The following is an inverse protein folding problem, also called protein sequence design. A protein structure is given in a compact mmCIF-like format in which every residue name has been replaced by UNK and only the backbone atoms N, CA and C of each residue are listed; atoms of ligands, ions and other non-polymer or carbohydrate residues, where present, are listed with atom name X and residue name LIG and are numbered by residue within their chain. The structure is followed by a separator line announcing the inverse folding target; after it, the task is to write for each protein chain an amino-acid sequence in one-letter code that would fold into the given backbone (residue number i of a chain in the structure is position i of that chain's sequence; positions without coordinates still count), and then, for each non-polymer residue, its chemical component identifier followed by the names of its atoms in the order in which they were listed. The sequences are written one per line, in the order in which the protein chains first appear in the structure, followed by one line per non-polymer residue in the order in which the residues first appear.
data_IF_188522230732
#
_entry.id   IF_188522230732
#
_cell.length_a   1.000
_cell.length_b   1.000
_cell.length_c   1.000
_cell.angle_alpha   90.00
_cell.angle_beta   90.00
_cell.angle_gamma   90.00
#
_symmetry.space_group_name_H-M   'P 1'
#
loop_
_entity.id
_entity.type
_entity.pdbx_description
1 polymer ?
#
# COMPACT_ATOMS: atom_id res chain seq x y z
N UNK A 1 10.86 -17.39 -7.23
CA UNK A 1 9.79 -18.64 -7.91
C UNK A 1 10.61 -20.31 -7.70
N UNK A 2 10.33 -21.10 -6.97
CA UNK A 2 10.80 -22.16 -6.76
C UNK A 2 10.01 -23.46 -7.97
N UNK A 3 10.95 -24.00 -8.65
CA UNK A 3 9.98 -25.42 -9.83
C UNK A 3 10.62 -26.47 -9.55
N UNK A 4 9.68 -27.79 -9.70
CA UNK A 4 10.12 -28.84 -9.91
C UNK A 4 11.11 -29.20 -11.16
N UNK A 5 11.70 -30.03 -11.19
CA UNK A 5 12.73 -30.17 -12.24
C UNK A 5 11.82 -30.89 -13.39
N UNK A 6 11.80 -30.63 -14.36
CA UNK A 6 10.92 -31.59 -15.41
C UNK A 6 10.88 -33.03 -15.50
N UNK A 7 11.63 -33.53 -14.98
CA UNK A 7 11.80 -35.11 -14.46
C UNK A 7 11.51 -35.87 -13.77
N UNK A 8 11.00 -34.91 -12.54
CA UNK A 8 10.27 -35.27 -11.55
C UNK A 8 9.03 -35.16 -11.39
N UNK A 9 8.04 -36.22 -11.11
CA UNK A 9 6.82 -36.66 -12.12
C UNK A 9 6.35 -35.95 -10.65
N UNK A 10 5.28 -35.32 -11.03
CA UNK A 10 4.00 -34.76 -10.10
C UNK A 10 3.10 -35.92 -9.52
N UNK A 11 2.11 -36.03 -8.43
CA UNK A 11 1.42 -36.82 -7.80
C UNK A 11 0.28 -35.50 -7.46
N UNK A 12 -0.94 -36.37 -8.29
CA UNK A 12 -2.19 -35.66 -7.46
C UNK A 12 -2.48 -34.32 -8.18
N UNK A 13 -2.77 -33.69 -7.40
CA UNK A 13 -2.93 -32.33 -7.54
C UNK A 13 -1.96 -31.25 -6.87
N UNK A 14 -0.49 -31.84 -6.76
CA UNK A 14 0.60 -30.65 -6.61
C UNK A 14 1.16 -29.98 -7.47
N UNK A 15 1.39 -28.89 -7.24
CA UNK A 15 1.95 -27.57 -8.32
C UNK A 15 3.55 -28.59 -8.82
N UNK A 16 3.82 -28.16 -9.85
CA UNK A 16 5.27 -27.90 -10.10
C UNK A 16 5.86 -26.76 -10.08
N UNK A 17 5.08 -25.27 -9.62
CA UNK A 17 5.84 -24.44 -9.56
C UNK A 17 5.23 -23.35 -8.51
N UNK A 18 5.51 -22.97 -7.58
CA UNK A 18 5.25 -22.35 -6.27
C UNK A 18 6.37 -20.93 -5.99
N UNK A 19 5.63 -19.99 -5.55
CA UNK A 19 6.12 -19.10 -5.39
C UNK A 19 6.14 -19.21 -3.72
N UNK A 20 7.63 -18.84 -3.51
CA UNK A 20 8.53 -19.01 -2.19
C UNK A 20 8.60 -18.20 -1.53
N UNK A 21 7.98 -17.28 -0.70
CA UNK A 21 7.59 -15.81 0.14
C UNK A 21 8.17 -15.97 1.76
N UNK A 22 9.89 -15.29 1.90
CA UNK A 22 10.49 -14.62 2.78
C UNK A 22 10.16 -13.47 3.69
N UNK A 23 9.93 -13.80 4.34
CA UNK A 23 9.09 -12.25 5.45
C UNK A 23 10.21 -11.65 6.04
N UNK A 24 10.05 -10.14 4.89
CA UNK A 24 10.99 -9.16 4.94
C UNK A 24 11.47 -8.60 6.64
N UNK A 25 12.30 -7.19 6.45
CA UNK A 25 12.60 -6.93 7.97
C UNK A 25 11.56 -6.12 9.09
N UNK A 26 10.36 -5.90 8.27
CA UNK A 26 9.46 -5.17 8.61
C UNK A 26 8.57 -6.00 9.66
N UNK A 27 8.32 -7.25 8.71
CA UNK A 27 6.99 -8.20 9.09
C UNK A 27 8.32 -8.67 10.43
N UNK A 28 9.30 -9.09 10.46
CA UNK A 28 10.38 -9.72 10.99
C UNK A 28 10.00 -8.97 13.01
N UNK A 29 9.89 -7.38 12.44
CA UNK A 29 9.76 -6.81 14.00
C UNK A 29 8.76 -6.96 15.13
N UNK A 30 8.14 -7.98 14.64
CA UNK A 30 7.13 -8.82 16.10
C UNK A 30 6.59 -10.00 15.54
N UNK A 31 6.22 -10.44 16.30
CA UNK A 31 5.36 -11.87 16.24
C UNK A 31 4.06 -11.81 16.21
N UNK A 32 3.47 -10.84 16.75
CA UNK A 32 2.36 -10.54 15.86
C UNK A 32 2.06 -10.00 14.86
N UNK A 33 2.72 -9.12 14.28
CA UNK A 33 2.70 -9.14 12.81
C UNK A 33 2.58 -10.26 11.91
N UNK A 34 3.56 -11.73 12.37
CA UNK A 34 3.98 -12.24 11.22
C UNK A 34 2.58 -13.20 11.89
N UNK A 35 1.87 -13.17 13.03
CA UNK A 35 0.48 -14.09 12.77
C UNK A 35 -0.40 -13.23 12.12
N UNK A 36 -0.35 -12.22 12.43
CA UNK A 36 -1.60 -11.24 11.65
C UNK A 36 -1.52 -11.61 10.17
N UNK A 37 -0.51 -11.31 9.72
CA UNK A 37 -0.50 -11.44 8.05
C UNK A 37 -0.57 -13.08 8.04
N UNK A 38 0.10 -14.04 8.34
CA UNK A 38 -0.41 -15.27 7.98
C UNK A 38 -1.72 -15.64 8.27
N UNK A 39 -2.90 -15.04 9.17
CA UNK A 39 -4.23 -15.27 9.64
C UNK A 39 -5.21 -14.40 8.50
N UNK A 40 -4.40 -13.44 7.86
CA UNK A 40 -4.70 -12.44 6.89
C UNK A 40 -4.71 -13.30 5.39
N UNK A 41 -3.40 -13.87 5.02
CA UNK A 41 -3.41 -14.83 3.91
C UNK A 41 -3.79 -15.59 3.71
N UNK A 42 -4.00 -16.58 5.13
CA UNK A 42 -5.17 -18.06 4.81
C UNK A 42 -6.43 -17.60 4.35
N UNK A 43 -6.76 -16.43 5.10
CA UNK A 43 -8.28 -16.41 5.18
C UNK A 43 -8.58 -15.47 3.49
N UNK A 44 -7.51 -14.58 2.51
CA UNK A 44 -7.70 -14.38 1.42
C UNK A 44 -7.41 -15.30 0.70
N UNK A 45 -6.49 -16.40 0.66
CA UNK A 45 -6.60 -17.93 -0.34
C UNK A 45 -7.73 -18.32 -0.13
N UNK A 46 -8.76 -18.71 1.21
CA UNK A 46 -9.91 -19.09 1.31
C UNK A 46 -10.62 -18.60 0.57
N UNK A 47 -11.30 -17.26 0.86
CA UNK A 47 -11.86 -16.44 0.18
C UNK A 47 -11.40 -16.05 -2.02
N UNK A 48 -10.23 -16.76 -2.20
CA UNK A 48 -10.03 -16.64 -3.53
C UNK A 48 -10.18 -15.23 -4.00
N UNK A 49 -9.40 -14.25 -3.10
CA UNK A 49 -9.33 -13.04 -3.16
C UNK A 49 -7.78 -12.88 -3.71
N UNK A 50 -6.97 -13.29 -3.26
CA UNK A 50 -5.52 -13.98 -3.53
C UNK A 50 -4.73 -14.79 -3.92
N UNK A 51 -3.92 -15.68 -4.03
CA UNK A 51 -3.34 -16.65 -4.46
C UNK A 51 -3.12 -17.69 -3.28
N UNK A 52 -3.38 -18.72 -3.93
CA UNK A 52 -3.55 -20.12 -2.90
C UNK A 52 -2.70 -20.08 -1.67
N UNK A 53 -2.82 -20.51 -0.78
CA UNK A 53 -1.71 -20.75 0.43
C UNK A 53 -1.68 -22.26 0.18
N UNK A 54 -0.16 -22.59 0.09
CA UNK A 54 0.31 -24.21 0.37
C UNK A 54 1.53 -24.20 1.54
N UNK A 55 1.62 -23.20 2.38
CA UNK A 55 2.04 -23.89 3.64
C UNK A 55 2.75 -22.83 4.14
N UNK A 56 2.90 -22.28 5.69
CA UNK A 56 3.59 -21.51 6.25
C UNK A 56 5.23 -22.41 6.64
N UNK A 57 5.96 -21.92 7.14
CA UNK A 57 7.16 -21.85 7.78
C UNK A 57 7.81 -21.22 8.74
N UNK A 58 8.77 -21.37 9.32
CA UNK A 58 9.38 -19.95 10.14
C UNK A 58 10.67 -19.21 9.32
N UNK A 59 9.94 -18.08 9.19
CA UNK A 59 10.52 -17.01 8.50
C UNK A 59 9.67 -17.29 6.76
N UNK A 60 8.80 -17.72 6.58
CA UNK A 60 8.26 -17.01 5.39
C UNK A 60 6.62 -18.44 5.33
N UNK A 61 6.32 -18.21 3.83
CA UNK A 61 5.19 -18.69 2.97
C UNK A 61 5.65 -19.30 1.82
N UNK A 62 4.60 -20.63 1.73
CA UNK A 62 4.24 -21.39 -0.02
C UNK A 62 3.37 -21.01 -0.31
N UNK A 63 3.26 -20.02 -1.61
CA UNK A 63 1.84 -19.83 -2.53
C UNK A 63 2.00 -19.94 -3.74
N UNK A 64 0.87 -20.20 -4.52
CA UNK A 64 0.65 -20.42 -5.39
C UNK A 64 1.42 -19.74 -6.62
N UNK A 65 2.13 -20.04 -7.60
CA UNK A 65 3.10 -19.25 -8.33
C UNK A 65 1.59 -18.96 -9.46
N UNK A 66 1.31 -17.93 -9.67
CA UNK A 66 0.54 -16.91 -10.46
C UNK A 66 1.16 -16.79 -12.02
N UNK A 67 1.48 -17.05 -13.16
CA UNK A 67 1.83 -16.74 -14.32
C UNK A 67 1.33 -15.74 -14.96
N UNK A 68 2.15 -14.04 -14.50
CA UNK A 68 1.64 -13.21 -14.66
C UNK A 68 2.93 -11.91 -14.75
N UNK A 69 2.29 -10.70 -15.30
CA UNK A 69 3.04 -9.44 -14.83
C UNK A 69 2.68 -8.68 -13.52
N UNK A 70 3.35 -7.58 -13.56
CA UNK A 70 2.80 -6.46 -12.28
C UNK A 70 2.59 -5.67 -13.93
N UNK A 71 1.16 -4.59 -13.04
CA UNK A 71 0.79 -3.69 -13.64
C UNK A 71 2.42 -2.81 -13.69
N UNK A 72 2.46 -1.90 -14.39
CA UNK A 72 3.49 -0.95 -14.71
C UNK A 72 2.46 0.70 -14.39
N UNK A 73 3.54 1.80 -14.34
CA UNK A 73 3.01 2.89 -13.88
C UNK A 73 2.53 3.44 -14.71
N UNK A 74 2.92 3.66 -16.19
CA UNK A 74 2.11 4.27 -17.22
C UNK A 74 0.72 3.19 -17.77
N UNK A 75 0.62 2.23 -16.84
CA UNK A 75 -0.85 1.74 -17.28
C UNK A 75 -2.03 2.74 -16.34
N UNK A 76 -1.47 2.93 -15.04
CA UNK A 76 -2.58 3.23 -13.94
C UNK A 76 -3.58 4.32 -14.57
N UNK A 77 -3.47 5.33 -15.36
CA UNK A 77 -4.19 6.14 -15.72
C UNK A 77 -4.95 5.82 -17.04
N UNK A 78 -5.09 4.11 -17.62
CA UNK A 78 -5.69 3.27 -18.57
C UNK A 78 -6.70 3.32 -18.00
N UNK A 79 -8.29 3.77 -18.64
CA UNK A 79 -9.89 4.02 -17.92
C UNK A 79 -9.96 3.28 -17.47
N UNK A 80 -9.86 1.64 -18.93
CA UNK A 80 -9.99 -0.08 -18.49
C UNK A 80 -9.22 -0.12 -17.18
N UNK A 81 -8.05 0.40 -16.50
CA UNK A 81 -7.17 -0.48 -15.45
C UNK A 81 -7.74 0.38 -14.27
N UNK A 82 -8.17 1.41 -14.65
CA UNK A 82 -9.27 2.40 -13.73
C UNK A 82 -10.55 1.73 -12.86
N UNK A 83 -11.44 1.29 -13.84
CA UNK A 83 -11.88 0.77 -14.02
C UNK A 83 -12.43 -1.15 -13.36
N UNK A 84 -11.37 -1.44 -13.56
CA UNK A 84 -10.33 -2.63 -13.27
C UNK A 84 -10.05 -2.83 -11.34
N UNK A 85 -9.13 -1.67 -11.28
CA UNK A 85 -9.44 -1.57 -9.85
C UNK A 85 -10.04 -0.76 -9.06
N UNK A 86 -11.32 -0.18 -9.63
CA UNK A 86 -12.49 0.06 -8.62
C UNK A 86 -12.92 -1.18 -7.99
N UNK A 87 -13.15 -2.20 -9.02
CA UNK A 87 -14.28 -3.13 -8.95
C UNK A 87 -13.50 -3.90 -7.78
N UNK A 88 -12.19 -4.18 -7.48
CA UNK A 88 -11.04 -4.94 -6.81
C UNK A 88 -11.71 -4.38 -5.68
N UNK A 89 -11.28 -2.89 -5.79
CA UNK A 89 -11.01 -2.69 -4.45
C UNK A 89 -12.68 -2.43 -3.78
N UNK A 90 -13.59 -2.06 -4.43
CA UNK A 90 -14.51 -2.50 -3.74
C UNK A 90 -14.97 -3.64 -3.55
N UNK A 91 -14.44 -5.13 -3.93
CA UNK A 91 -14.49 -6.33 -3.32
C UNK A 91 -13.75 -6.29 -2.45
N UNK A 92 -12.38 -6.02 -2.10
CA UNK A 92 -11.72 -6.04 -0.64
C UNK A 92 -13.04 -5.40 0.22
N UNK A 93 -13.22 -4.19 -0.25
CA UNK A 93 -13.94 -2.78 0.89
C UNK A 93 -14.97 -3.68 1.42
N UNK A 94 -15.41 -4.85 0.79
CA UNK A 94 -16.27 -5.71 1.00
C UNK A 94 -16.55 -6.44 1.49
N UNK A 95 -15.18 -6.62 1.79
CA UNK A 95 -14.71 -8.39 3.61
C UNK A 95 -15.15 -7.98 4.57
N UNK A 96 -16.20 -8.64 5.33
CA UNK A 96 -16.22 -8.94 6.95
C UNK A 96 -14.72 -9.85 7.20
N UNK A 97 -13.55 -9.53 7.71
CA UNK A 97 -13.00 -10.01 8.30
C UNK A 97 -12.27 -9.66 9.83
N UNK A 98 -12.20 -11.43 10.47
CA UNK A 98 -12.14 -11.05 11.94
C UNK A 98 -11.36 -10.82 12.51
N UNK A 99 -10.73 -9.28 12.14
CA UNK A 99 -9.97 -8.15 13.06
C UNK A 99 -10.69 -7.28 13.81
N UNK A 100 -9.64 -6.68 13.97
CA UNK A 100 -10.07 -4.92 15.00
C UNK A 100 -10.52 -3.92 13.93
N UNK A 101 -12.01 -4.19 14.47
CA UNK A 101 -12.68 -3.24 13.19
C UNK A 101 -12.38 -1.56 13.07
N UNK A 102 -11.78 -1.39 14.04
CA UNK A 102 -11.39 0.21 14.66
C UNK A 102 -9.99 0.87 13.47
N UNK A 103 -9.59 1.90 12.73
CA UNK A 103 -8.45 1.80 12.20
C UNK A 103 -8.09 2.53 12.99
N UNK A 104 -7.10 1.48 13.70
CA UNK A 104 -5.79 1.68 14.96
C UNK A 104 -4.81 0.78 14.54
N UNK A 105 -4.27 0.22 13.62
CA UNK A 105 -3.39 -0.72 12.89
C UNK A 105 -2.61 0.29 12.53
N UNK A 106 -2.39 1.23 11.50
CA UNK A 106 -1.77 2.20 10.79
C UNK A 106 -1.61 3.18 11.49
N UNK A 107 -2.60 3.50 12.08
CA UNK A 107 -2.09 4.77 13.42
C UNK A 107 -1.21 4.60 14.16
N UNK A 108 -1.42 3.73 14.98
CA UNK A 108 -0.43 2.67 16.04
C UNK A 108 0.95 2.91 15.30
N UNK A 109 0.90 2.10 14.20
CA UNK A 109 2.93 2.45 13.36
C UNK A 109 2.60 3.84 13.37
N UNK A 110 2.09 4.53 12.87
CA UNK A 110 2.70 5.80 12.80
C UNK A 110 3.24 6.20 14.03
N UNK A 111 2.15 6.33 15.17
CA UNK A 111 2.66 6.51 16.27
C UNK A 111 3.98 6.29 16.80
N UNK A 112 3.92 4.94 16.35
CA UNK A 112 5.69 4.22 17.18
C UNK A 112 6.96 4.86 16.46
N UNK A 113 6.47 4.76 15.17
CA UNK A 113 8.12 5.35 13.82
C UNK A 113 7.83 6.41 14.39
N UNK A 114 7.32 7.59 14.56
CA UNK A 114 7.24 9.36 15.25
C UNK A 114 7.66 9.27 16.61
N UNK A 115 7.57 8.71 17.49
CA UNK A 115 8.25 8.29 18.90
C UNK A 115 9.67 8.05 18.40
N UNK A 116 10.08 7.11 17.57
CA UNK A 116 11.37 6.69 17.42
C UNK A 116 12.14 7.71 16.77
N UNK A 117 11.77 8.55 15.77
CA UNK A 117 12.13 9.93 14.89
C UNK A 117 12.29 10.92 15.97
N UNK A 118 11.28 10.94 16.67
CA UNK A 118 11.55 12.27 17.74
C UNK A 118 12.46 11.94 19.36
N UNK A 119 12.82 10.50 19.24
CA UNK A 119 13.64 10.14 20.18
C UNK A 119 13.27 9.89 21.45
N UNK A 120 11.54 9.85 21.64
CA UNK A 120 10.84 8.99 22.66
C UNK A 120 11.27 8.15 22.52
N UNK A 121 11.36 6.96 21.95
CA UNK A 121 11.80 5.56 21.70
C UNK A 121 12.72 5.45 21.12
N UNK A 122 13.77 4.20 21.26
CA UNK A 122 14.94 3.76 20.72
C UNK A 122 15.08 3.73 19.30
N UNK A 123 16.15 4.24 18.60
CA UNK A 123 16.68 4.38 17.17
C UNK A 123 15.77 2.89 16.46
N UNK A 124 15.32 3.11 15.12
CA UNK A 124 14.86 1.59 14.71
C UNK A 124 16.38 0.92 14.45
N UNK A 125 16.65 -0.47 14.99
CA UNK A 125 17.32 -1.54 14.77
C UNK A 125 17.55 -2.26 13.42
N UNK A 126 18.29 -2.35 12.42
CA UNK A 126 18.18 -3.69 11.19
C UNK A 126 17.84 -5.10 12.38
N UNK A 127 16.70 -5.98 11.96
CA UNK A 127 16.70 -7.11 12.80
C UNK A 127 17.92 -8.02 11.96
N UNK A 128 18.24 -8.95 13.06
CA UNK A 128 19.23 -9.81 12.34
C UNK A 128 18.88 -10.73 11.52
N UNK A 129 19.33 -11.45 10.81
CA UNK A 129 18.41 -12.40 9.92
C UNK A 129 18.79 -13.35 10.43
N UNK A 130 17.13 -14.50 10.37
CA UNK A 130 16.84 -15.63 10.74
C UNK A 130 17.81 -17.03 9.88
N UNK A 131 18.66 -16.38 9.00
CA UNK A 131 18.99 -17.26 8.47
C UNK A 131 20.57 -17.59 8.48
N UNK A 132 21.23 -18.70 8.35
CA UNK A 132 22.82 -18.92 8.72
C UNK A 132 23.77 -17.75 8.01
N UNK A 133 24.41 -17.93 8.53
CA UNK A 133 25.86 -16.80 7.48
C UNK A 133 25.70 -17.09 6.16
N UNK A 134 26.19 -18.54 6.30
CA UNK A 134 26.27 -19.12 4.70
C UNK A 134 25.34 -19.14 4.07
N UNK A 135 24.33 -19.09 4.35
CA UNK A 135 22.58 -18.89 3.27
C UNK A 135 23.21 -17.54 2.96
N UNK A 136 23.08 -16.32 4.21
CA UNK A 136 22.99 -14.80 3.98
C UNK A 136 24.36 -14.41 2.77
N UNK A 137 25.37 -15.14 3.16
CA UNK A 137 26.63 -15.34 2.04
C UNK A 137 26.10 -15.75 0.58
N UNK A 138 25.29 -16.73 0.31
CA UNK A 138 25.21 -17.12 -0.50
C UNK A 138 24.29 -16.22 -1.46
N UNK A 139 23.22 -15.69 -1.03
CA UNK A 139 21.90 -14.69 -1.32
C UNK A 139 22.66 -13.31 -1.70
N UNK A 140 23.58 -12.66 -1.19
CA UNK A 140 24.43 -11.52 -0.91
C UNK A 140 25.36 -12.02 -2.61
N UNK A 141 25.97 -12.82 -2.18
CA UNK A 141 26.62 -13.15 -3.58
C UNK A 141 25.85 -13.62 -5.09
N UNK A 142 24.66 -13.68 -4.95
CA UNK A 142 23.69 -14.11 -5.81
C UNK A 142 23.11 -12.75 -6.45
N UNK A 143 22.87 -11.70 -5.58
CA UNK A 143 22.35 -10.08 -5.64
C UNK A 143 23.66 -9.66 -5.94
N UNK A 144 25.11 -9.60 -5.24
CA UNK A 144 25.85 -8.82 -6.23
C UNK A 144 26.19 -9.36 -7.27
N UNK A 145 26.53 -10.87 -7.81
CA UNK A 145 26.83 -11.18 -8.92
C UNK A 145 25.82 -10.70 -10.33
N UNK A 146 24.62 -10.27 -10.13
CA UNK A 146 23.28 -9.94 -10.69
C UNK A 146 23.52 -8.45 -11.31
N UNK A 147 24.46 -7.95 -10.68
CA UNK A 147 24.33 -6.16 -10.36
C UNK A 147 26.27 -5.76 -11.59
N UNK A 148 26.76 -6.54 -12.15
CA UNK A 148 27.64 -6.46 -12.50
C UNK A 148 27.60 -5.55 -13.61
N UNK A 149 27.41 -4.45 -13.54
CA UNK A 149 27.89 -2.78 -14.13
C UNK A 149 28.20 -1.90 -13.18
N UNK A 150 29.45 -2.01 -13.44
CA UNK A 150 30.28 -0.86 -12.79
C UNK A 150 30.95 -0.55 -11.43
N UNK A 151 31.51 -0.99 -11.00
CA UNK A 151 33.07 -0.31 -9.66
C UNK A 151 31.99 1.19 -8.94
N UNK A 152 31.98 0.83 -7.80
CA UNK A 152 31.80 2.32 -7.33
C UNK A 152 30.26 2.24 -6.73
N UNK A 153 29.73 2.04 -5.51
CA UNK A 153 28.32 2.87 -5.02
C UNK A 153 27.75 2.27 -3.99
N UNK A 154 28.23 2.04 -2.64
CA UNK A 154 27.15 2.16 -1.66
C UNK A 154 26.64 3.45 -1.59
N UNK A 155 25.37 3.94 -1.40
CA UNK A 155 24.46 4.92 -1.21
C UNK A 155 25.30 5.30 -0.04
N UNK A 156 25.47 6.62 -0.09
CA UNK A 156 25.90 7.29 1.49
C UNK A 156 25.01 6.91 2.66
N UNK A 157 25.60 6.18 3.61
CA UNK A 157 24.60 5.94 4.67
C UNK A 157 23.74 7.15 5.50
N UNK A 158 22.98 7.82 5.49
CA UNK A 158 22.40 8.81 6.14
C UNK A 158 21.93 8.58 7.14
N UNK A 159 22.91 9.09 8.26
CA UNK A 159 22.89 8.84 10.18
C UNK A 159 21.69 9.27 10.96
N UNK A 160 21.46 8.21 11.87
CA UNK A 160 20.15 8.79 12.26
C UNK A 160 19.99 10.31 12.80
N UNK A 161 20.78 11.03 13.11
CA UNK A 161 20.93 12.67 13.53
C UNK A 161 20.29 13.13 12.21
N UNK A 162 20.34 12.75 11.12
CA UNK A 162 19.78 13.63 9.84
C UNK A 162 18.42 13.26 9.77
N UNK A 163 18.46 11.91 10.03
CA UNK A 163 16.80 11.59 10.17
C UNK A 163 15.73 12.51 10.83
N UNK A 164 16.66 12.29 12.03
CA UNK A 164 15.82 13.27 12.97
C UNK A 164 15.59 14.79 12.26
N UNK A 165 16.48 15.04 12.01
CA UNK A 165 16.61 16.58 11.40
C UNK A 165 15.79 16.69 10.20
N UNK A 166 15.17 15.88 9.48
CA UNK A 166 14.69 15.73 8.06
C UNK A 166 13.28 15.63 8.84
N UNK A 167 12.71 14.24 10.14
CA UNK A 167 11.21 14.58 10.35
C UNK A 167 11.06 15.95 10.96
N UNK A 168 11.98 17.02 11.78
CA UNK A 168 11.57 18.01 11.97
C UNK A 168 11.16 19.20 11.39
N UNK A 169 11.85 19.22 10.44
CA UNK A 169 12.18 20.05 8.72
C UNK A 169 10.70 19.81 8.30
N UNK A 170 10.40 18.46 7.74
CA UNK A 170 8.65 17.98 7.27
C UNK A 170 7.58 18.02 8.42
N UNK A 171 8.15 18.53 9.81
CA UNK A 171 7.13 18.90 10.34
C UNK A 171 6.13 17.69 10.99
N UNK A 172 6.33 16.45 10.58
CA UNK A 172 5.97 15.17 10.13
C UNK A 172 5.04 14.80 11.62
N UNK A 173 5.37 15.27 13.19
CA UNK A 173 4.75 15.35 14.48
C UNK A 173 3.30 15.81 14.36
N UNK A 174 3.60 17.10 14.00
CA UNK A 174 2.79 18.18 13.80
C UNK A 174 1.94 17.79 12.94
N UNK A 175 1.96 17.59 11.51
CA UNK A 175 0.92 17.70 10.83
C UNK A 175 0.27 15.99 10.63
N UNK A 176 0.72 15.35 11.39
CA UNK A 176 0.09 13.66 12.07
C UNK A 176 -0.60 13.78 13.17
N UNK A 177 -0.33 14.39 14.29
CA UNK A 177 -1.49 15.15 15.27
C UNK A 177 -2.24 16.27 14.62
N UNK A 178 -2.14 17.26 13.69
CA UNK A 178 -3.18 18.02 13.05
C UNK A 178 -4.01 17.39 12.47
N UNK A 179 -3.74 16.16 11.53
CA UNK A 179 -4.37 15.83 10.88
C UNK A 179 -5.22 14.71 11.62
N UNK A 180 -4.91 13.63 12.24
CA UNK A 180 -5.37 13.08 13.62
C UNK A 180 -6.76 13.78 14.11
N UNK A 181 -6.53 15.17 14.56
CA UNK A 181 -7.44 16.01 15.28
C UNK A 181 -8.78 16.57 14.18
N UNK A 182 -8.03 16.45 12.79
CA UNK A 182 -9.51 17.10 11.73
C UNK A 182 -10.15 15.58 11.89
N UNK A 183 -9.84 14.39 11.91
CA UNK A 183 -9.81 13.25 11.56
C UNK A 183 -11.11 13.02 12.69
N UNK A 184 -10.65 13.59 13.86
CA UNK A 184 -11.45 13.28 15.03
C UNK A 184 -12.80 14.37 14.90
N UNK A 185 -12.56 15.34 14.71
CA UNK A 185 -13.64 16.68 14.76
C UNK A 185 -14.93 15.83 13.63
N UNK A 186 -15.04 15.32 12.99
CA UNK A 186 -15.59 15.23 11.68
C UNK A 186 -16.89 13.72 12.83
N UNK A 187 -17.86 14.07 13.62
CA UNK A 187 -18.19 14.08 14.34
C UNK A 187 -19.76 13.14 13.72
N UNK A 188 -20.08 14.18 13.05
CA UNK A 188 -21.19 13.95 12.50
C UNK A 188 -21.44 13.87 10.92
N UNK A 189 -20.21 13.20 10.51
CA UNK A 189 -20.48 12.56 9.22
C UNK A 189 -18.92 12.38 9.16
N UNK A 190 -18.83 10.25 9.91
CA UNK A 190 -17.46 9.95 10.09
C UNK A 190 -17.03 9.54 8.77
N UNK A 191 -16.04 9.19 8.63
CA UNK A 191 -15.72 8.66 7.28
C UNK A 191 -15.89 7.14 7.42
N UNK A 192 -16.02 6.27 5.85
CA UNK A 192 -16.62 5.38 6.45
C UNK A 192 -15.13 3.82 6.39
N UNK A 193 -15.29 3.26 7.88
CA UNK A 193 -14.02 2.32 7.94
C UNK A 193 -14.80 1.36 7.47
N UNK A 194 -13.91 0.34 6.50
CA UNK A 194 -13.68 -0.71 6.03
C UNK A 194 -13.04 -1.38 6.08
N UNK A 195 -12.08 -2.67 5.68
CA UNK A 195 -10.98 -3.87 5.35
C UNK A 195 -10.66 -3.18 4.00
N UNK A 196 -9.28 -2.50 4.07
CA UNK A 196 -8.57 -2.08 3.25
C UNK A 196 -7.79 -2.67 3.00
N UNK A 197 -6.45 -2.74 1.66
CA UNK A 197 -5.21 -3.23 1.41
C UNK A 197 -4.26 -2.35 1.82
N UNK A 198 -4.10 -0.97 1.65
CA UNK A 198 -3.33 0.10 2.64
C UNK A 198 -2.23 0.25 1.65
N UNK A 199 -2.18 -0.84 0.68
CA UNK A 199 -0.62 -0.33 0.04
C UNK A 199 -1.25 -0.84 -1.68
N UNK A 200 -2.15 -0.46 -1.92
CA UNK A 200 -2.29 -0.92 -3.60
C UNK A 200 -1.81 -0.21 -4.70
N UNK A 201 -0.13 -0.53 -4.63
CA UNK A 201 0.45 0.46 -5.72
C UNK A 201 0.45 -0.97 -6.72
N UNK A 202 0.95 -0.35 -7.96
CA UNK A 202 1.10 -1.00 -9.57
C UNK A 202 1.96 -2.12 -9.17
N UNK A 203 2.99 -2.65 -8.67
CA UNK A 203 3.82 -3.56 -7.85
C UNK A 203 2.85 -4.97 -7.42
N UNK A 204 1.73 -4.00 -6.75
CA UNK A 204 0.88 -5.32 -5.95
C UNK A 204 -0.56 -5.51 -6.48
N UNK A 205 -0.32 -5.34 -8.19
CA UNK A 205 -1.46 -5.71 -8.83
C UNK A 205 -0.75 -6.57 -10.20
N UNK A 206 -1.47 -7.84 -10.20
CA UNK A 206 -0.86 -8.50 -11.11
C UNK A 206 -1.79 -8.33 -12.35
N UNK A 207 -1.46 -8.59 -13.54
CA UNK A 207 -2.30 -8.44 -14.55
C UNK A 207 -2.20 -9.91 -15.17
N UNK A 208 -3.48 -11.13 -15.53
CA UNK A 208 -3.45 -12.02 -15.78
C UNK A 208 -3.98 -12.11 -17.24
N UNK A 209 -4.02 -11.88 -17.62
CA UNK A 209 -4.24 -11.50 -19.40
C UNK A 209 -3.15 -10.78 -19.85
N UNK A 210 -3.00 -10.96 -21.35
CA UNK A 210 -2.17 -9.86 -21.82
C UNK A 210 -2.99 -8.93 -22.49
N UNK A 211 -3.71 -7.48 -22.05
CA UNK A 211 -4.67 -7.06 -22.64
C UNK A 211 -4.02 -5.34 -23.32
N UNK A 212 -4.85 -5.56 -24.67
CA UNK A 212 -4.38 -4.48 -25.08
C UNK A 212 -5.44 -3.19 -24.44
N UNK A 213 -4.90 -1.94 -24.72
CA UNK A 213 -4.99 -0.95 -23.79
C UNK A 213 -6.63 -0.25 -24.00
N UNK A 214 -7.54 -1.17 -24.68
CA UNK A 214 -9.22 -0.66 -25.25
C UNK A 214 -9.65 -2.48 -24.63
N UNK A 215 -8.89 -3.29 -23.72
CA UNK A 215 -9.41 -4.69 -23.50
C UNK A 215 -9.43 -4.62 -22.07
N UNK A 216 -10.82 -5.91 -21.59
CA UNK A 216 -10.56 -5.74 -20.13
C UNK A 216 -9.43 -6.35 -19.26
N UNK A 217 -8.78 -5.48 -18.36
CA UNK A 217 -7.90 -5.65 -17.52
C UNK A 217 -8.26 -6.83 -16.62
N UNK A 218 -8.22 -8.32 -17.02
CA UNK A 218 -8.21 -9.00 -15.54
C UNK A 218 -7.14 -9.05 -14.48
N UNK A 219 -7.43 -8.56 -13.28
CA UNK A 219 -6.20 -8.22 -12.45
C UNK A 219 -6.01 -8.93 -10.87
N UNK A 220 -5.37 -9.32 -10.27
CA UNK A 220 -5.27 -9.67 -8.95
C UNK A 220 -4.31 -8.75 -8.36
N UNK A 221 -4.53 -8.07 -6.92
CA UNK A 221 -4.24 -7.47 -6.05
C UNK A 221 -3.68 -8.80 -5.05
N UNK A 222 -2.22 -8.34 -4.80
CA UNK A 222 -1.41 -9.03 -3.75
C UNK A 222 -0.93 -8.03 -2.97
N UNK A 223 -0.12 -8.77 -2.16
CA UNK A 223 0.74 -8.45 -0.54
C UNK A 223 -0.45 -7.39 0.25
N UNK A 224 -0.59 -8.57 1.03
CA UNK A 224 -1.85 -7.63 1.91
C UNK A 224 -1.12 -7.38 3.19
N UNK A 225 0.17 -7.43 3.23
CA UNK A 225 1.23 -6.98 4.63
C UNK A 225 0.59 -5.65 5.34
N UNK A 226 0.20 -5.02 4.41
CA UNK A 226 -0.53 -3.45 5.58
C UNK A 226 -1.77 -3.50 5.63
N UNK A 227 -2.47 -4.82 5.34
CA UNK A 227 -3.95 -5.07 4.93
C UNK A 227 -4.67 -5.05 6.24
N UNK A 228 -5.67 -4.46 6.76
CA UNK A 228 -6.62 -3.85 7.72
C UNK A 228 -7.61 -2.82 7.49
N UNK A 229 -8.65 -2.87 8.71
CA UNK A 229 -9.50 -1.88 8.59
C UNK A 229 -9.18 -0.63 8.71
N UNK A 230 -9.61 -0.35 8.16
CA UNK A 230 -9.11 1.31 8.11
C UNK A 230 -10.64 2.33 6.85
N UNK A 231 -9.86 3.93 7.01
CA UNK A 231 -10.77 4.88 6.46
C UNK A 231 -10.60 4.35 4.95
N UNK A 232 -11.92 4.56 4.34
CA UNK A 232 -12.23 3.70 2.67
C UNK A 232 -11.54 5.04 1.77
N UNK A 233 -11.33 6.24 2.45
CA UNK A 233 -10.82 7.25 1.88
C UNK A 233 -9.42 7.07 1.70
N UNK A 234 -8.39 6.11 2.95
CA UNK A 234 -6.91 6.38 2.64
C UNK A 234 -6.45 5.49 1.34
N UNK A 235 -7.35 4.00 1.31
CA UNK A 235 -7.24 3.31 0.61
C UNK A 235 -7.40 3.60 -0.99
N UNK A 236 -8.52 4.66 -1.02
CA UNK A 236 -8.31 5.27 -2.74
C UNK A 236 -7.39 6.29 -2.88
N UNK A 237 -7.51 7.39 -1.86
CA UNK A 237 -6.40 8.42 -1.63
C UNK A 237 -4.87 7.28 -2.05
N UNK A 238 -4.98 7.07 -1.36
CA UNK A 238 -3.19 6.11 -1.31
C UNK A 238 -3.33 5.81 -2.78
N UNK A 239 -3.74 4.83 -3.17
CA UNK A 239 -3.81 4.26 -4.75
C UNK A 239 -3.85 5.70 -5.91
N UNK A 240 -4.53 6.63 -5.30
CA UNK A 240 -4.52 7.72 -6.18
C UNK A 240 -3.25 8.60 -6.37
N UNK A 241 -2.28 8.65 -5.26
CA UNK A 241 -1.04 9.09 -4.74
C UNK A 241 -0.04 8.11 -5.43
N UNK A 242 -0.07 6.82 -5.68
CA UNK A 242 0.68 5.95 -6.47
C UNK A 242 0.91 6.29 -8.47
N UNK A 243 -0.03 7.09 -8.86
CA UNK A 243 -0.29 7.22 -10.27
C UNK A 243 0.99 8.26 -10.40
N UNK A 244 1.44 9.34 -9.13
CA UNK A 244 2.77 10.22 -9.14
C UNK A 244 3.88 9.89 -9.17
N UNK A 245 4.52 8.49 -8.63
CA UNK A 245 5.73 7.81 -8.40
C UNK A 245 5.83 6.15 -9.43
N UNK A 246 6.48 6.29 -9.72
CA UNK A 246 7.29 5.71 -11.20
C UNK A 246 8.45 4.66 -9.89
N UNK A 247 8.60 2.97 -9.65
CA UNK A 247 9.57 2.89 -8.56
C UNK A 247 10.64 2.12 -9.52
N UNK A 248 10.75 2.37 -10.91
CA UNK A 248 11.49 1.32 -11.63
C UNK A 248 12.18 1.93 -12.54
N UNK A 249 12.46 3.32 -11.96
CA UNK A 249 13.88 4.31 -12.01
C UNK A 249 15.26 3.50 -11.70
N UNK A 250 16.09 3.49 -12.84
CA UNK A 250 16.93 2.75 -12.72
C UNK A 250 18.15 3.66 -12.16
N UNK A 251 18.10 4.76 -11.92
CA UNK A 251 19.27 5.35 -11.05
C UNK A 251 18.88 6.24 -10.25
N UNK A 252 20.08 6.80 -8.82
CA UNK A 252 19.59 7.13 -8.04
C UNK A 252 18.38 8.63 -8.46
N UNK A 253 17.34 8.74 -7.40
CA UNK A 253 17.14 8.31 -6.42
C UNK A 253 16.57 6.47 -6.12
N UNK A 254 16.40 6.32 -7.05
CA UNK A 254 16.04 4.77 -7.78
C UNK A 254 14.51 4.78 -7.53
N UNK A 255 13.33 5.86 -7.94
CA UNK A 255 12.41 6.16 -8.31
C UNK A 255 11.98 7.36 -9.22
N UNK A 256 11.31 7.89 -9.61
CA UNK A 256 10.82 8.89 -10.15
C UNK A 256 9.75 9.76 -10.08
N UNK A 257 9.29 10.84 -9.99
CA UNK A 257 7.60 11.31 -9.68
C UNK A 257 7.49 12.44 -10.51
N UNK A 258 6.00 12.51 -10.48
CA UNK A 258 5.56 13.57 -11.30
C UNK A 258 4.23 14.31 -10.33
N UNK A 259 3.87 15.08 -10.11
CA UNK A 259 3.17 15.70 -9.46
C UNK A 259 1.90 16.22 -10.02
N UNK A 260 2.20 16.05 -11.26
CA UNK A 260 0.97 16.92 -12.07
C UNK A 260 0.50 15.34 -12.77
N UNK A 261 0.81 14.05 -12.68
CA UNK A 261 -0.07 13.08 -12.79
C UNK A 261 -0.98 12.31 -11.69
N UNK A 262 -1.11 13.25 -10.95
CA UNK A 262 -2.41 12.96 -9.89
C UNK A 262 -3.71 12.84 -10.39
N UNK A 263 -4.68 11.95 -10.38
CA UNK A 263 -5.83 11.46 -11.06
C UNK A 263 -6.90 12.93 -10.75
N UNK A 264 -7.08 13.58 -12.06
CA UNK A 264 -7.99 14.91 -12.45
C UNK A 264 -9.52 14.22 -11.27
N UNK A 265 -10.05 15.56 -11.55
CA UNK A 265 -11.52 15.33 -10.76
C UNK A 265 -12.37 14.43 -11.36
N UNK A 266 -12.38 14.52 -12.46
CA UNK A 266 -13.14 13.70 -13.57
C UNK A 266 -12.39 11.79 -13.59
N UNK A 267 -11.19 11.79 -13.53
CA UNK A 267 -10.92 10.66 -13.44
C UNK A 267 -11.48 9.90 -12.33
N UNK A 268 -10.82 10.72 -10.72
CA UNK A 268 -11.23 10.62 -9.80
C UNK A 268 -12.90 9.92 -9.60
N UNK A 269 -13.96 10.81 -9.93
CA UNK A 269 -15.34 10.87 -10.72
C UNK A 269 -15.80 9.27 -11.28
N UNK A 270 -14.89 8.75 -12.52
CA UNK A 270 -14.76 7.72 -12.93
C UNK A 270 -14.82 6.71 -11.80
N UNK A 271 -13.66 6.67 -11.04
CA UNK A 271 -13.88 5.50 -10.56
C UNK A 271 -14.10 5.36 -9.54
N UNK A 272 -14.88 6.51 -8.69
CA UNK A 272 -15.82 6.06 -7.63
C UNK A 272 -17.05 5.85 -8.30
N UNK A 273 -17.38 6.02 -9.30
CA UNK A 273 -18.87 6.28 -10.07
C UNK A 273 -18.75 4.30 -10.58
N UNK A 274 -17.55 3.33 -10.86
CA UNK A 274 -17.19 2.02 -10.74
C UNK A 274 -17.10 1.61 -9.78
N UNK A 275 -16.31 1.79 -8.88
CA UNK A 275 -16.32 1.67 -7.20
C UNK A 275 -17.56 0.91 -6.59
N UNK A 276 -18.60 2.44 -7.15
CA UNK A 276 -19.65 2.68 -6.44
C UNK A 276 -20.66 1.50 -6.98
N UNK A 277 -20.79 1.19 -8.13
CA UNK A 277 -21.27 0.33 -8.99
C UNK A 277 -21.09 -1.18 -8.44
N UNK A 278 -19.52 -1.85 -8.26
CA UNK A 278 -19.08 -2.94 -7.80
C UNK A 278 -19.61 -3.20 -6.52
N UNK A 279 -19.38 -2.46 -5.69
CA UNK A 279 -19.94 -2.66 -4.57
C UNK A 279 -21.37 -2.96 -3.87
N UNK A 280 -22.09 -2.49 -4.97
CA UNK A 280 -23.47 -2.89 -4.58
C UNK A 280 -24.10 -4.13 -5.49
N UNK A 281 -23.20 -4.23 -6.42
CA UNK A 281 -23.42 -6.04 -7.01
C UNK A 281 -22.92 -7.01 -6.14
N UNK A 282 -21.77 -6.57 -5.48
CA UNK A 282 -21.63 -7.49 -4.64
C UNK A 282 -22.08 -8.24 -3.46
N UNK A 283 -24.21 -7.99 -3.63
CA UNK A 283 -24.49 -8.42 -2.45
C UNK A 283 -24.39 -9.42 -1.86
N UNK A 284 -23.87 -9.51 -0.76
CA UNK A 284 -23.98 -10.28 1.23
C UNK A 284 -22.90 -9.19 1.71
N UNK A 285 -22.85 -8.18 1.43
CA UNK A 285 -21.71 -7.70 2.69
C UNK A 285 -22.24 -7.86 4.22
N UNK A 286 -21.44 -8.19 5.19
CA UNK A 286 -21.95 -9.17 6.38
C UNK A 286 -23.26 -7.99 7.09
N UNK A 287 -23.93 -8.29 8.04
CA UNK A 287 -24.28 -7.01 9.00
C UNK A 287 -23.65 -6.36 9.96
N UNK A 288 -22.39 -6.58 9.93
CA UNK A 288 -21.88 -5.33 10.60
C UNK A 288 -21.04 -4.73 9.65
N UNK A 289 -21.12 -3.97 8.39
CA UNK A 289 -20.61 -2.56 7.93
C UNK A 289 -21.53 -1.87 8.18
N UNK A 290 -21.87 -1.57 9.64
CA UNK A 290 -23.11 -0.87 10.22
C UNK A 290 -23.22 0.59 9.65
N UNK A 291 -21.66 1.10 9.02
CA UNK A 291 -22.09 2.52 8.88
C UNK A 291 -21.60 2.92 7.21
N UNK A 292 -20.88 1.84 6.54
CA UNK A 292 -20.84 2.46 4.70
C UNK A 292 -22.09 2.31 3.98
N UNK A 293 -22.91 1.39 4.89
CA UNK A 293 -24.49 1.30 3.77
C UNK A 293 -25.36 2.13 4.32
N UNK A 294 -25.47 2.88 5.14
CA UNK A 294 -26.10 4.14 6.08
C UNK A 294 -26.64 4.91 5.41
N UNK A 295 -25.00 5.99 4.83
CA UNK A 295 -24.34 6.99 4.52
C UNK A 295 -24.84 7.32 3.22
N UNK A 296 -24.19 6.08 2.25
CA UNK A 296 -25.07 6.26 0.51
C UNK A 296 -25.95 5.59 0.23
N UNK A 297 -26.67 5.40 0.97
CA UNK A 297 -28.32 5.27 0.72
C UNK A 297 -28.37 3.90 -0.74
N UNK A 298 -27.00 3.32 -0.35
CA UNK A 298 -27.04 2.34 -1.68
C UNK A 298 -27.76 1.28 -1.39
N UNK A 299 -28.50 0.76 0.04
CA UNK A 299 -30.41 0.21 -0.09
C UNK A 299 -31.60 0.20 -0.29
N UNK A 300 -31.49 1.71 -1.32
CA UNK A 300 -32.74 1.46 -2.26
C UNK A 300 -32.55 0.87 -3.77
N UNK A 301 -33.26 0.19 -4.30
CA UNK A 301 -33.44 -0.48 -5.46
C UNK A 301 -33.04 1.02 -6.69
N UNK A 302 -33.96 1.61 -6.04
CA UNK A 302 -34.15 2.86 -6.89
C UNK A 302 -33.02 4.29 -7.06
N UNK A 303 -31.62 3.71 -6.59
CA UNK A 303 -30.86 4.48 -6.62
C UNK A 303 -30.12 5.63 -7.86
N UNK A 304 -30.52 6.59 -8.13
CA UNK A 304 -29.93 7.41 -9.74
C UNK A 304 -28.42 7.66 -9.34
N UNK A 305 -27.35 7.36 -10.03
CA UNK A 305 -26.02 7.98 -10.55
C UNK A 305 -26.36 9.42 -10.13
N UNK A 306 -27.19 10.25 -10.39
CA UNK A 306 -27.45 11.66 -10.63
C UNK A 306 -27.27 12.00 -8.71
N UNK A 307 -27.77 11.16 -7.80
CA UNK A 307 -27.63 12.06 -6.78
C UNK A 307 -26.41 11.50 -5.62
N UNK A 308 -25.58 11.08 -6.56
CA UNK A 308 -24.06 10.64 -5.95
C UNK A 308 -23.07 12.80 -5.77
N UNK A 309 -23.26 12.65 -4.50
CA UNK A 309 -22.09 13.87 -4.14
C UNK A 309 -20.61 13.45 -4.03
N UNK A 310 -20.07 13.77 -5.40
CA UNK A 310 -19.19 13.55 -5.36
C UNK A 310 -17.72 14.02 -5.12
N UNK A 311 -18.06 15.19 -4.37
CA UNK A 311 -17.81 16.18 -3.24
C UNK A 311 -17.38 15.38 -2.01
N UNK A 312 -17.99 15.08 -1.74
CA UNK A 312 -18.10 14.68 -0.07
C UNK A 312 -16.90 13.15 -0.36
N UNK A 313 -17.10 12.32 -1.49
CA UNK A 313 -15.76 11.43 -2.02
C UNK A 313 -14.47 11.34 -2.62
N UNK A 314 -14.62 12.91 -3.15
CA UNK A 314 -13.43 13.63 -3.45
C UNK A 314 -12.59 14.19 -2.57
N UNK A 315 -13.01 14.70 -1.21
CA UNK A 315 -13.03 15.23 -0.10
C UNK A 315 -12.66 13.82 0.75
N UNK A 316 -13.17 12.25 0.95
CA UNK A 316 -12.84 11.62 1.70
C UNK A 316 -11.23 11.01 1.17
N UNK A 317 -11.33 10.84 -0.56
CA UNK A 317 -10.54 10.44 -1.04
C UNK A 317 -8.75 11.13 -0.07
N UNK A 318 -9.21 12.59 -0.39
CA UNK A 318 -7.95 13.53 -0.69
C UNK A 318 -7.55 13.82 0.98
N UNK A 319 -8.51 13.74 2.31
CA UNK A 319 -7.61 13.13 3.49
C UNK A 319 -7.36 11.99 3.27
N UNK A 320 -7.75 11.15 3.03
CA UNK A 320 -6.67 9.71 2.98
C UNK A 320 -5.30 9.69 2.07
N UNK A 321 -5.63 10.46 1.05
CA UNK A 321 -4.25 11.13 0.00
C UNK A 321 -3.24 11.49 1.10
N UNK A 322 -3.60 12.50 2.12
CA UNK A 322 -2.88 13.03 3.05
C UNK A 322 -2.44 12.25 4.21
N UNK A 323 -2.67 11.13 4.55
CA UNK A 323 -2.53 10.65 5.36
C UNK A 323 -1.19 9.57 4.91
N UNK A 324 -1.49 9.10 3.84
CA UNK A 324 -1.09 8.07 2.94
C UNK A 324 0.47 9.05 2.51
N UNK A 325 0.49 10.23 2.45
CA UNK A 325 1.77 10.86 1.76
C UNK A 325 2.85 10.99 3.50
N UNK A 326 1.86 11.56 4.49
CA UNK A 326 2.64 11.52 5.78
C UNK A 326 2.94 9.83 6.26
N UNK A 327 2.14 9.15 6.02
CA UNK A 327 2.04 7.80 6.78
C UNK A 327 3.53 7.04 6.07
N UNK A 328 4.20 7.14 4.51
CA UNK A 328 4.93 6.83 3.67
C UNK A 328 6.35 7.38 4.35
N UNK A 329 5.89 8.97 4.41
CA UNK A 329 7.17 10.13 4.48
C UNK A 329 7.61 9.39 5.89
N UNK A 330 7.14 9.17 7.50
CA UNK A 330 7.65 8.71 8.33
C UNK A 330 8.10 7.07 8.34
N UNK A 331 7.75 6.15 7.05
CA UNK A 331 7.85 5.01 7.20
C UNK A 331 8.93 4.33 6.41
N UNK A 332 9.14 5.79 5.36
CA UNK A 332 10.74 6.18 4.58
C UNK A 332 11.78 6.25 5.12
N UNK A 333 11.43 7.56 6.19
CA UNK A 333 12.48 7.89 7.09
C UNK A 333 13.08 6.79 8.39
N UNK A 334 11.81 5.96 8.86
CA UNK A 334 12.53 4.50 9.39
C UNK A 334 13.55 3.63 8.32
N UNK A 335 13.02 3.14 7.03
CA UNK A 335 13.84 2.66 6.21
C UNK A 335 15.16 2.77 5.65
N UNK A 336 15.44 4.54 5.96
CA UNK A 336 16.96 4.95 5.68
C UNK A 336 17.69 4.36 6.99
N UNK A 337 16.91 3.52 7.33
CA UNK A 337 18.09 3.56 9.28
C UNK A 337 18.03 2.03 8.99
N UNK A 338 16.67 0.90 8.47
CA UNK A 338 16.89 -0.68 8.59
C UNK A 338 16.89 -1.41 7.59
N UNK A 339 16.55 -0.72 6.11
CA UNK A 339 16.19 -1.27 4.48
C UNK A 339 17.77 -1.21 4.35
N UNK A 340 17.98 -2.43 3.60
CA UNK A 340 19.43 -2.98 2.39
C UNK A 340 19.13 -2.44 1.28
N UNK A 341 17.87 -2.30 0.85
CA UNK A 341 17.20 -2.04 -0.44
C UNK A 341 18.14 -0.78 -1.25
N UNK A 342 18.16 -0.94 -2.56
CA UNK A 342 19.36 0.41 -2.92
C UNK A 342 17.95 0.99 -3.53
N UNK A 343 17.96 2.14 -2.66
CA UNK A 343 16.69 3.20 -3.09
C UNK A 343 16.80 4.52 -1.78
N UNK A 344 16.61 5.56 -2.35
CA UNK A 344 17.09 6.74 -1.67
C UNK A 344 15.71 6.95 -0.49
N UNK A 345 15.47 6.20 0.48
CA UNK A 345 14.43 7.41 1.42
C UNK A 345 14.51 8.36 1.85
N UNK A 346 15.34 8.51 1.85
CA UNK A 346 15.30 10.34 2.84
C UNK A 346 14.73 11.14 1.42
N UNK A 347 14.83 10.65 0.23
CA UNK A 347 14.59 11.42 -0.79
C UNK A 347 13.23 11.36 -1.42
N UNK A 348 12.93 10.04 -1.00
CA UNK A 348 11.75 9.57 -1.59
C UNK A 348 10.67 10.50 0.32
N UNK A 349 10.97 10.69 1.31
CA UNK A 349 10.37 11.03 1.83
C UNK A 349 10.19 12.90 2.00
N UNK A 350 11.18 13.29 1.01
CA UNK A 350 10.83 14.65 1.16
C UNK A 350 10.23 14.93 0.01
N UNK A 351 9.95 14.00 -1.05
CA UNK A 351 9.11 13.64 -2.50
C UNK A 351 7.73 13.65 -1.76
N UNK A 352 7.18 12.41 -0.87
CA UNK A 352 6.07 12.59 0.01
C UNK A 352 5.36 13.81 0.52
N UNK A 353 6.45 14.63 1.33
CA UNK A 353 6.27 15.68 1.57
C UNK A 353 5.61 16.15 0.57
N UNK A 354 6.45 17.08 -0.06
CA UNK A 354 6.06 17.83 -1.44
C UNK A 354 4.87 17.62 -1.58
N UNK A 355 4.52 16.61 -1.99
CA UNK A 355 3.02 15.97 -2.60
C UNK A 355 2.04 15.99 -1.08
N UNK A 356 2.35 16.05 -0.35
CA UNK A 356 1.32 16.46 1.04
C UNK A 356 1.07 18.22 1.23
N UNK A 357 1.94 18.87 1.02
CA UNK A 357 1.64 19.89 1.53
C UNK A 357 0.84 20.15 -0.19
N UNK A 358 1.25 20.23 -1.37
CA UNK A 358 0.78 20.21 -2.37
C UNK A 358 -1.04 19.98 -2.45
N UNK A 359 -1.27 18.47 -1.81
CA UNK A 359 -2.27 18.33 -1.88
C UNK A 359 -3.44 19.03 -0.91
N UNK A 360 -2.73 19.25 0.50
CA UNK A 360 -3.19 19.71 1.75
C UNK A 360 -3.68 21.26 1.03
N UNK A 361 -2.92 22.12 0.37
CA UNK A 361 -3.22 23.05 -0.39
C UNK A 361 -4.62 23.23 -1.06
N UNK A 362 -5.29 22.23 -1.42
CA UNK A 362 -6.92 21.75 -2.50
C UNK A 362 -7.74 21.85 -1.46
N UNK A 363 -7.63 21.55 0.16
CA UNK A 363 -8.58 21.44 0.97
C UNK A 363 -8.53 22.92 1.49
N UNK A 364 -7.23 23.10 2.20
CA UNK A 364 -6.89 24.51 2.98
C UNK A 364 -5.72 25.79 2.39
N UNK A 365 -6.64 26.38 0.69
CA UNK A 365 -5.64 27.41 0.64
C UNK A 365 -5.12 28.37 1.34
N UNK A 366 -5.73 29.09 2.37
CA UNK A 366 -5.07 30.23 3.29
C UNK A 366 -3.97 29.50 4.39
N UNK A 367 -3.42 28.07 4.38
CA UNK A 367 -3.08 27.61 5.45
C UNK A 367 -1.39 26.69 5.18
N UNK A 368 -1.15 26.86 3.77
CA UNK A 368 -0.02 25.76 3.62
C UNK A 368 1.04 27.22 3.46
N UNK A 369 2.63 27.21 4.44
CA UNK A 369 3.72 27.46 4.14
C UNK A 369 4.33 27.37 2.80
N UNK A 370 4.70 28.45 2.27
CA UNK A 370 5.55 28.27 1.04
C UNK A 370 7.15 27.48 1.48
N UNK A 371 7.43 26.44 1.26
CA UNK A 371 8.28 26.01 1.28
C UNK A 371 9.25 25.89 0.07
N UNK A 372 10.38 27.16 0.14
CA UNK A 372 11.56 27.27 -0.71
C UNK A 372 12.41 25.51 -0.72
N UNK A 373 12.73 24.77 -1.50
CA UNK A 373 13.28 23.66 -1.65
C UNK A 373 15.16 24.09 -1.22
#
# INVERSE_FOLDING_TARGET
MASLKDHVPIQMDEPRKVFLRVYGEVLRSSVDSIVLDSVNFAILSEKRIGPRLYGVFPGGRIEEYIESRTLVFSELSIPNVIQAIARHMARIHGLNMPFCKQPTFMFKMSERFLAQLTGVRKPPCRPVPNLSSASLLALEREYIEDSDHTTNGCLPEVDFQTVQELAVRFRLLEEYEWLKDELQKRTENPFPVVFCHNDLQENNVLVLNDPKPTDIYEILPIDFEYAGYNYRGFDVGNHFNEWCFDYTYPESPYFAYDLDLYPSREQQAQFWTEYLAAFRTEKRPSMDATNAHQELGLGDSNFEYSTIDFDKLWIESTYGSLYSHLFWAIWSLIQTQISSIRFRFDEYAAARMEAYYKQKALLFPKTSPQFAI
#
